data_IF_342952726637
#
_entry.id   IF_342952726637
#
_cell.length_a   1.000
_cell.length_b   1.000
_cell.length_c   1.000
_cell.angle_alpha   90.00
_cell.angle_beta   90.00
_cell.angle_gamma   90.00
#
_symmetry.space_group_name_H-M   'P 1'
#
loop_
_entity.id
_entity.type
_entity.pdbx_description
1 polymer ?
#
# COMPACT_ATOMS: atom_id res chain seq x y z
N UNK A 1 51.02 -76.39 -17.22
CA UNK A 1 50.93 -77.87 -17.39
C UNK A 1 48.96 -77.76 -17.48
N UNK A 2 48.56 -78.37 -18.60
CA UNK A 2 47.51 -79.41 -18.81
C UNK A 2 46.04 -78.99 -18.66
N UNK A 3 45.19 -78.72 -19.09
CA UNK A 3 44.86 -79.28 -20.13
C UNK A 3 43.03 -78.91 -20.35
N UNK A 4 43.09 -78.22 -21.18
CA UNK A 4 41.29 -78.90 -22.13
C UNK A 4 40.12 -79.52 -21.50
N UNK A 5 38.69 -79.05 -21.87
CA UNK A 5 37.91 -79.76 -23.12
C UNK A 5 37.08 -79.36 -22.77
N UNK A 6 36.35 -78.32 -24.26
CA UNK A 6 35.37 -78.56 -25.13
C UNK A 6 34.11 -79.15 -24.54
N UNK A 7 32.77 -78.49 -23.95
CA UNK A 7 31.61 -78.70 -25.19
C UNK A 7 30.72 -78.05 -25.22
N UNK A 8 30.65 -78.31 -26.71
CA UNK A 8 29.01 -77.71 -27.17
C UNK A 8 27.61 -78.03 -26.50
N UNK A 9 26.94 -77.32 -26.84
CA UNK A 9 25.20 -77.02 -26.34
C UNK A 9 24.88 -75.67 -27.48
N UNK A 10 24.28 -75.81 -28.50
CA UNK A 10 23.18 -74.71 -28.92
C UNK A 10 22.05 -74.88 -28.33
N UNK A 11 21.70 -73.76 -27.90
CA UNK A 11 20.23 -73.23 -27.61
C UNK A 11 19.77 -71.93 -28.29
N UNK A 12 18.63 -72.15 -28.76
CA UNK A 12 17.69 -71.07 -29.88
C UNK A 12 17.49 -69.91 -28.83
N UNK A 13 18.33 -68.78 -29.70
CA UNK A 13 17.40 -67.33 -29.25
C UNK A 13 16.08 -66.96 -29.67
N UNK A 14 15.39 -66.58 -28.68
CA UNK A 14 14.14 -66.03 -28.78
C UNK A 14 14.05 -64.23 -28.59
N UNK A 15 14.12 -63.73 -29.74
CA UNK A 15 13.83 -62.60 -29.94
C UNK A 15 12.87 -61.50 -29.36
N UNK A 16 13.08 -60.96 -28.24
CA UNK A 16 12.17 -60.33 -27.29
C UNK A 16 11.96 -59.04 -27.87
N UNK A 17 11.43 -59.07 -28.70
CA UNK A 17 10.76 -57.14 -28.75
C UNK A 17 10.02 -56.48 -27.92
N UNK A 18 11.21 -55.47 -27.72
CA UNK A 18 10.82 -54.65 -26.30
C UNK A 18 10.00 -53.36 -27.55
N UNK A 19 8.76 -53.65 -27.60
CA UNK A 19 7.86 -52.14 -27.77
C UNK A 19 8.02 -50.90 -26.57
N UNK A 20 9.36 -50.11 -27.39
CA UNK A 20 9.53 -48.85 -26.11
C UNK A 20 8.05 -48.34 -26.62
N UNK A 21 6.80 -48.11 -26.03
CA UNK A 21 5.91 -46.82 -25.83
C UNK A 21 6.35 -45.67 -25.29
N UNK A 22 6.65 -45.10 -26.76
CA UNK A 22 7.55 -43.57 -26.25
C UNK A 22 5.86 -43.11 -25.99
N UNK A 23 5.58 -42.66 -24.54
CA UNK A 23 4.72 -41.78 -23.65
C UNK A 23 5.04 -40.20 -23.94
N UNK A 24 4.62 -39.04 -25.28
CA UNK A 24 4.74 -38.04 -25.47
C UNK A 24 4.38 -37.41 -24.03
N UNK A 25 4.66 -36.69 -23.04
CA UNK A 25 4.26 -35.74 -21.96
C UNK A 25 4.52 -34.75 -23.04
N UNK A 26 3.27 -33.74 -23.79
CA UNK A 26 3.05 -32.55 -24.25
C UNK A 26 2.87 -32.11 -22.66
N UNK A 27 4.56 -31.29 -22.41
CA UNK A 27 3.90 -30.38 -21.02
C UNK A 27 3.36 -28.46 -22.01
N UNK A 28 2.18 -28.91 -21.74
CA UNK A 28 1.40 -27.34 -22.05
C UNK A 28 2.09 -26.46 -21.02
N UNK A 29 2.99 -26.00 -21.29
CA UNK A 29 3.71 -25.20 -20.58
C UNK A 29 2.59 -23.54 -20.65
N UNK A 30 1.67 -23.73 -19.44
CA UNK A 30 0.98 -22.66 -19.13
C UNK A 30 2.07 -21.24 -19.33
N UNK A 31 2.42 -20.47 -20.12
CA UNK A 31 2.84 -19.12 -20.40
C UNK A 31 2.08 -18.08 -19.30
N UNK A 32 2.22 -18.15 -17.64
CA UNK A 32 2.23 -17.68 -17.01
C UNK A 32 2.43 -16.27 -17.12
N UNK A 33 1.51 -15.19 -18.14
CA UNK A 33 1.92 -13.86 -18.31
C UNK A 33 1.97 -13.21 -17.18
N UNK A 34 3.14 -13.03 -16.99
CA UNK A 34 3.43 -12.17 -15.21
C UNK A 34 3.11 -10.93 -15.87
N UNK A 35 2.00 -10.42 -14.73
CA UNK A 35 0.95 -9.04 -14.78
C UNK A 35 2.08 -7.92 -14.46
N UNK A 36 2.59 -7.21 -15.45
CA UNK A 36 3.00 -6.26 -15.29
C UNK A 36 2.46 -4.55 -15.24
N UNK A 37 2.22 -4.40 -13.90
CA UNK A 37 2.07 -3.43 -13.68
C UNK A 37 3.09 -1.94 -13.80
N UNK A 38 2.36 -1.16 -14.66
CA UNK A 38 3.12 0.28 -14.97
C UNK A 38 2.38 1.35 -14.18
N UNK A 39 3.06 2.20 -13.54
CA UNK A 39 2.73 3.56 -13.28
C UNK A 39 3.29 4.62 -13.93
N UNK A 40 2.60 5.64 -14.24
CA UNK A 40 3.41 7.12 -14.86
C UNK A 40 2.60 8.15 -14.57
N UNK A 41 3.63 9.43 -14.54
CA UNK A 41 2.93 10.61 -14.27
C UNK A 41 1.93 11.33 -15.34
N UNK A 42 0.84 11.32 -14.64
CA UNK A 42 -0.54 12.25 -15.15
C UNK A 42 -0.64 13.84 -15.04
N UNK A 43 -0.37 14.17 -14.07
CA UNK A 43 0.07 15.41 -13.94
C UNK A 43 0.90 15.74 -13.02
N UNK A 44 1.40 17.45 -12.85
CA UNK A 44 1.75 17.74 -11.88
C UNK A 44 0.77 19.26 -11.55
N UNK A 45 0.87 18.80 -9.73
CA UNK A 45 -0.40 19.60 -8.92
C UNK A 45 0.61 20.98 -8.57
N UNK A 46 1.50 20.55 -7.76
CA UNK A 46 2.47 21.73 -7.09
C UNK A 46 3.64 21.34 -7.54
N UNK A 47 4.56 22.37 -7.83
CA UNK A 47 5.33 22.32 -8.06
C UNK A 47 6.94 23.42 -7.77
N UNK A 48 6.01 24.10 -6.44
CA UNK A 48 6.83 24.76 -5.73
C UNK A 48 6.94 24.00 -4.13
N UNK A 49 6.96 22.81 -3.86
CA UNK A 49 6.75 22.68 -2.18
C UNK A 49 8.38 22.97 -1.49
N UNK A 50 8.42 22.63 -0.24
CA UNK A 50 9.60 23.24 0.33
C UNK A 50 10.07 22.11 1.27
N UNK A 51 10.38 20.69 0.83
CA UNK A 51 10.76 19.37 1.63
C UNK A 51 9.75 19.14 1.86
N UNK A 52 8.35 18.61 1.22
CA UNK A 52 7.80 17.84 1.60
C UNK A 52 7.70 16.07 2.24
N UNK A 53 7.08 15.84 3.31
CA UNK A 53 7.23 14.94 4.15
C UNK A 53 6.03 13.83 4.24
N UNK A 54 5.08 14.29 4.46
CA UNK A 54 3.40 13.17 4.24
C UNK A 54 2.75 14.26 4.09
N UNK A 55 1.40 13.49 3.40
CA UNK A 55 -0.11 14.04 3.03
C UNK A 55 -1.31 13.07 3.57
N UNK A 56 -2.11 13.42 3.85
CA UNK A 56 -3.52 12.72 3.85
C UNK A 56 -4.96 13.64 3.19
N UNK A 57 -5.87 12.55 2.53
CA UNK A 57 -6.92 13.34 2.15
C UNK A 57 -8.34 13.48 2.96
N UNK A 58 -8.55 14.79 3.26
CA UNK A 58 -9.94 14.65 3.60
C UNK A 58 -10.92 14.29 3.25
N UNK A 59 -11.08 14.68 1.74
CA UNK A 59 -11.96 13.84 0.78
C UNK A 59 -11.37 13.93 -0.59
N UNK A 60 -11.61 13.73 -1.86
CA UNK A 60 -11.15 13.43 -3.12
C UNK A 60 -10.56 14.84 -3.80
N UNK A 61 -10.98 15.85 -2.96
CA UNK A 61 -10.39 17.15 -3.67
C UNK A 61 -10.00 18.15 -2.64
N UNK A 62 -9.42 17.88 -1.57
CA UNK A 62 -8.77 18.20 -0.21
C UNK A 62 -7.62 17.31 0.09
N UNK A 63 -6.65 17.71 0.18
CA UNK A 63 -5.49 17.33 0.81
C UNK A 63 -4.97 18.37 2.07
N UNK A 64 -3.91 17.56 2.74
CA UNK A 64 -3.53 18.17 4.29
C UNK A 64 -2.16 17.86 3.81
N UNK A 65 -1.25 18.66 3.74
CA UNK A 65 0.49 17.72 3.68
C UNK A 65 1.06 18.78 4.65
N UNK A 66 2.32 18.42 4.92
CA UNK A 66 3.48 19.07 5.82
C UNK A 66 4.64 19.06 4.95
N UNK A 67 5.32 19.87 5.26
CA UNK A 67 6.54 20.08 5.15
C UNK A 67 7.69 19.96 5.74
N UNK A 68 8.76 19.72 6.07
CA UNK A 68 9.70 19.38 7.02
C UNK A 68 10.04 20.38 7.73
N UNK A 69 9.87 21.75 7.26
CA UNK A 69 10.60 22.97 7.81
C UNK A 69 9.44 23.19 8.78
N UNK A 70 8.46 23.04 9.18
CA UNK A 70 7.33 23.30 10.36
C UNK A 70 6.38 23.73 9.46
N UNK A 71 5.86 24.15 7.94
CA UNK A 71 4.14 24.14 7.29
C UNK A 71 3.44 22.93 7.33
N UNK A 72 2.48 23.37 7.07
CA UNK A 72 1.54 22.51 6.68
C UNK A 72 0.61 23.56 5.77
N UNK A 73 -0.33 22.73 5.07
CA UNK A 73 -0.89 23.14 3.75
C UNK A 73 -2.33 22.41 3.57
N UNK A 74 -3.33 23.18 3.32
CA UNK A 74 -4.53 22.33 2.50
C UNK A 74 -4.23 22.73 0.75
N UNK A 75 -4.48 21.95 -0.10
CA UNK A 75 -4.49 21.86 -1.13
C UNK A 75 -5.68 21.61 -1.75
N UNK A 76 -6.68 22.49 -2.66
CA UNK A 76 -7.93 22.21 -3.06
C UNK A 76 -7.46 21.77 -4.76
N UNK A 77 -7.95 20.65 -5.02
CA UNK A 77 -7.12 19.94 -6.27
C UNK A 77 -8.37 20.85 -7.35
N UNK A 78 -9.60 20.51 -7.35
CA UNK A 78 -10.60 21.08 -8.67
C UNK A 78 -10.22 23.20 -8.96
N UNK A 79 -9.95 23.45 -7.64
CA UNK A 79 -9.63 24.99 -7.89
C UNK A 79 -8.14 25.31 -7.93
N UNK A 80 -7.13 23.88 -7.78
CA UNK A 80 -5.63 24.50 -7.55
C UNK A 80 -5.15 25.59 -6.77
N UNK A 81 -5.93 25.64 -5.27
CA UNK A 81 -5.97 26.71 -4.61
C UNK A 81 -5.45 26.08 -3.59
N UNK A 82 -4.19 26.67 -2.83
CA UNK A 82 -3.12 25.98 -1.74
C UNK A 82 -3.15 27.40 -0.66
N UNK A 83 -3.34 26.94 0.38
CA UNK A 83 -3.72 27.30 1.82
C UNK A 83 -2.87 27.14 2.96
N UNK A 84 -2.23 28.03 3.65
CA UNK A 84 -0.99 27.64 4.59
C UNK A 84 -2.17 27.01 6.10
N UNK A 85 -2.02 26.27 6.69
CA UNK A 85 -2.26 26.10 8.26
C UNK A 85 -1.53 26.43 9.36
N UNK A 86 -2.17 27.50 9.93
CA UNK A 86 -1.66 28.10 10.86
C UNK A 86 -1.96 27.06 12.22
N UNK A 87 -1.05 27.27 13.62
CA UNK A 87 -1.28 26.68 14.81
C UNK A 87 -0.48 25.27 14.89
N UNK A 88 0.26 25.47 13.80
CA UNK A 88 1.15 24.32 14.21
C UNK A 88 2.34 24.18 15.16
N UNK A 89 2.65 23.39 16.09
CA UNK A 89 3.33 23.41 17.51
C UNK A 89 4.90 24.08 16.64
N UNK A 90 5.76 24.07 17.44
CA UNK A 90 7.14 24.54 17.19
C UNK A 90 7.87 23.10 16.79
N UNK A 91 8.85 23.18 16.21
CA UNK A 91 9.63 22.03 15.76
C UNK A 91 11.20 22.28 16.03
N UNK A 92 11.49 21.19 16.05
CA UNK A 92 12.90 21.17 15.67
C UNK A 92 13.49 20.36 14.40
N UNK A 93 14.20 21.09 13.48
CA UNK A 93 14.49 21.20 12.22
C UNK A 93 16.31 20.52 12.29
N UNK A 94 16.52 19.35 12.34
CA UNK A 94 17.68 18.86 12.18
C UNK A 94 17.90 17.37 11.55
N UNK A 95 18.96 17.23 10.75
CA UNK A 95 19.05 16.32 9.63
C UNK A 95 17.40 15.89 9.47
N UNK A 96 17.18 14.29 9.87
CA UNK A 96 15.83 13.99 9.35
C UNK A 96 14.32 14.51 9.93
N UNK A 97 14.91 15.05 10.65
CA UNK A 97 13.77 15.70 12.11
C UNK A 97 13.28 17.15 11.18
N UNK A 98 11.67 17.54 11.96
CA UNK A 98 10.79 18.23 11.03
C UNK A 98 9.07 18.08 11.76
N UNK A 99 8.55 19.19 10.94
CA UNK A 99 7.05 17.78 10.95
C UNK A 99 7.03 17.03 9.93
N UNK A 100 6.55 16.01 10.22
CA UNK A 100 6.98 14.34 9.66
C UNK A 100 5.54 14.37 8.86
N UNK A 101 4.79 13.21 9.39
CA UNK A 101 3.65 12.51 9.25
C UNK A 101 2.08 13.40 9.53
N UNK A 102 1.46 13.06 8.87
CA UNK A 102 0.17 13.53 8.78
C UNK A 102 -0.95 12.57 8.47
N UNK A 103 -1.75 12.48 9.64
CA UNK A 103 -3.34 11.57 9.51
C UNK A 103 -4.57 12.52 10.04
N UNK A 104 -5.63 12.00 9.25
CA UNK A 104 -6.95 12.23 9.81
C UNK A 104 -7.62 11.23 10.36
N UNK A 105 -8.03 11.71 11.62
CA UNK A 105 -8.89 10.97 12.55
C UNK A 105 -10.04 9.92 11.25
N UNK A 106 -10.12 8.61 11.80
CA UNK A 106 -11.20 7.76 10.87
C UNK A 106 -12.42 8.08 10.94
N UNK A 107 -13.04 9.20 11.99
CA UNK A 107 -14.41 9.63 12.28
C UNK A 107 -13.82 11.77 12.36
N UNK A 108 -13.14 11.60 11.52
CA UNK A 108 -13.02 13.21 10.81
C UNK A 108 -13.86 14.18 10.74
N UNK A 109 -15.11 13.52 10.08
CA UNK A 109 -16.18 14.26 9.72
C UNK A 109 -17.20 15.34 10.46
N UNK A 110 -16.63 14.36 11.81
CA UNK A 110 -17.45 14.34 13.11
C UNK A 110 -16.76 15.14 14.26
N UNK A 111 -15.14 14.85 14.29
CA UNK A 111 -14.70 15.16 15.32
C UNK A 111 -13.30 16.63 14.86
N UNK A 112 -13.14 16.67 13.10
CA UNK A 112 -12.11 17.42 12.57
C UNK A 112 -10.69 17.25 13.24
N UNK A 113 -10.12 16.10 13.63
CA UNK A 113 -8.57 15.76 14.59
C UNK A 113 -7.48 15.33 13.21
N UNK A 114 -6.86 15.86 13.36
CA UNK A 114 -6.11 15.83 12.70
C UNK A 114 -4.56 15.55 13.60
N UNK A 115 -3.69 14.88 12.89
CA UNK A 115 -2.83 14.08 14.02
C UNK A 115 -1.14 14.65 13.12
N UNK A 116 -0.55 14.94 13.68
CA UNK A 116 0.66 15.05 13.52
C UNK A 116 2.36 14.80 14.09
N UNK A 117 3.32 14.08 13.48
CA UNK A 117 4.21 13.70 14.01
C UNK A 117 5.19 14.69 13.53
N UNK A 118 5.86 14.65 14.55
CA UNK A 118 7.32 15.59 14.28
C UNK A 118 8.10 15.90 15.45
N UNK A 119 9.80 16.11 15.05
CA UNK A 119 10.79 16.19 15.95
C UNK A 119 10.56 17.75 16.71
N UNK A 120 10.45 17.18 18.21
CA UNK A 120 11.13 17.88 19.09
C UNK A 120 12.15 18.29 19.47
N UNK A 121 12.39 19.44 20.57
CA UNK A 121 13.80 19.63 20.69
C UNK A 121 13.85 19.55 22.43
N UNK A 122 14.30 18.83 23.20
CA UNK A 122 14.92 18.68 24.57
C UNK A 122 15.87 18.79 25.00
N UNK A 123 16.15 18.87 26.64
CA UNK A 123 17.29 18.65 27.13
C UNK A 123 18.40 17.43 26.63
N UNK A 124 19.57 17.82 25.65
CA UNK A 124 20.16 16.56 25.95
C UNK A 124 19.68 16.09 24.09
N UNK A 125 19.04 17.04 23.55
CA UNK A 125 18.98 16.75 22.27
C UNK A 125 17.23 17.09 21.51
N UNK A 126 16.97 15.95 20.33
CA UNK A 126 15.56 15.57 20.15
C UNK A 126 15.15 14.34 20.20
N UNK A 127 13.32 14.05 19.40
CA UNK A 127 12.80 13.27 19.92
C UNK A 127 11.36 13.45 18.86
N UNK A 128 11.34 12.33 18.73
CA UNK A 128 10.07 12.10 17.43
C UNK A 128 9.35 12.19 19.13
N UNK A 129 7.98 13.19 18.53
CA UNK A 129 6.87 13.57 19.29
C UNK A 129 5.22 13.12 18.15
N UNK A 130 4.21 13.12 19.37
CA UNK A 130 2.58 13.16 18.39
C UNK A 130 1.88 14.01 19.30
N UNK A 131 1.07 14.88 18.20
CA UNK A 131 0.07 15.40 18.99
C UNK A 131 -1.13 15.74 17.79
N UNK A 132 -2.25 16.27 18.41
CA UNK A 132 -3.38 15.93 17.75
C UNK A 132 -3.95 17.59 18.10
N UNK A 133 -4.76 18.18 17.40
CA UNK A 133 -5.26 19.55 17.12
C UNK A 133 -6.84 19.25 16.34
N UNK A 134 -7.82 19.89 16.18
CA UNK A 134 -9.06 20.48 15.67
C UNK A 134 -8.50 21.19 14.50
N UNK A 135 -9.05 21.04 13.35
CA UNK A 135 -9.08 21.73 11.87
C UNK A 135 -10.23 22.59 11.66
N UNK A 136 -10.29 23.78 11.79
CA UNK A 136 -11.22 24.81 11.86
C UNK A 136 -10.73 25.55 10.77
N UNK A 137 -11.48 26.25 9.59
CA UNK A 137 -11.14 26.69 8.57
C UNK A 137 -9.33 26.12 8.01
N UNK A 138 -8.27 27.20 7.94
CA UNK A 138 -6.90 26.64 7.71
C UNK A 138 -6.03 27.04 9.23
N UNK A 139 -6.95 27.10 10.49
CA UNK A 139 -6.00 26.63 11.86
C UNK A 139 -6.46 25.51 12.23
N UNK A 140 -5.14 24.85 12.81
CA UNK A 140 -5.09 23.75 13.96
C UNK A 140 -5.25 24.49 15.19
N UNK A 141 -6.68 24.31 15.59
CA UNK A 141 -6.72 24.44 16.99
C UNK A 141 -6.72 23.85 18.40
N UNK A 142 -6.60 24.42 19.52
CA UNK A 142 -6.64 23.25 20.25
C UNK A 142 -5.67 22.14 20.33
N UNK A 143 -4.26 22.26 20.02
CA UNK A 143 -2.84 21.61 19.93
C UNK A 143 -2.72 21.18 20.77
N UNK A 144 -2.88 19.95 21.45
CA UNK A 144 -2.25 19.09 22.20
C UNK A 144 -0.90 18.11 21.77
N UNK A 145 0.20 18.26 22.44
CA UNK A 145 0.99 16.95 22.34
C UNK A 145 0.66 15.66 22.91
N UNK A 146 0.17 14.58 22.89
CA UNK A 146 -0.29 13.63 23.37
C UNK A 146 0.96 12.42 23.23
N UNK A 147 2.11 11.95 23.33
CA UNK A 147 3.20 11.70 23.33
C UNK A 147 4.62 12.07 22.75
N UNK A 148 5.43 11.92 23.75
CA UNK A 148 6.77 11.94 23.09
C UNK A 148 7.89 10.47 23.13
N UNK A 149 8.45 10.57 22.95
CA UNK A 149 9.52 8.98 22.92
C UNK A 149 10.44 9.35 23.59
N UNK A 150 11.23 8.54 24.03
CA UNK A 150 12.18 8.42 25.17
C UNK A 150 13.13 7.02 24.79
N UNK A 151 14.12 7.61 25.45
CA UNK A 151 15.19 8.62 25.19
C UNK A 151 15.40 10.00 24.19
N UNK A 152 15.86 10.97 24.93
CA UNK A 152 15.80 12.17 23.99
C UNK A 152 18.14 11.70 23.14
N UNK A 153 17.93 12.19 22.24
CA UNK A 153 18.76 12.02 21.57
C UNK A 153 19.51 12.61 20.81
N UNK A 154 20.68 13.37 20.92
CA UNK A 154 22.01 14.06 19.86
C UNK A 154 22.25 13.49 18.77
N UNK A 155 20.77 12.92 18.19
CA UNK A 155 20.88 12.60 16.60
C UNK A 155 19.91 13.10 15.76
N UNK A 156 20.60 13.11 14.59
CA UNK A 156 19.59 13.88 13.46
C UNK A 156 19.14 12.72 12.59
N UNK A 157 19.01 11.36 13.04
CA UNK A 157 18.67 10.04 11.98
C UNK A 157 17.55 9.33 12.73
N UNK A 158 16.97 8.63 11.77
CA UNK A 158 15.93 7.51 12.47
C UNK A 158 14.66 8.22 13.35
N UNK A 159 14.15 9.20 12.74
CA UNK A 159 12.77 9.55 13.38
C UNK A 159 11.61 8.18 13.74
N UNK A 160 11.57 7.45 12.46
CA UNK A 160 10.38 6.28 12.36
C UNK A 160 8.93 7.82 11.69
N UNK A 161 8.17 8.12 12.67
CA UNK A 161 7.29 9.22 12.25
C UNK A 161 6.14 8.18 12.10
N UNK A 162 5.81 7.74 10.98
CA UNK A 162 4.85 7.06 10.15
C UNK A 162 3.34 6.99 11.40
N UNK A 163 2.09 7.51 11.23
CA UNK A 163 0.96 6.64 11.26
C UNK A 163 -0.15 6.44 10.89
N UNK A 164 -0.86 5.64 11.29
CA UNK A 164 -1.56 4.34 10.60
C UNK A 164 -2.71 4.58 12.06
N UNK A 165 -4.04 4.96 11.38
CA UNK A 165 -4.74 4.42 12.32
C UNK A 165 -6.04 2.87 11.51
N UNK A 166 -5.80 1.89 12.39
CA UNK A 166 -6.74 0.58 12.68
C UNK A 166 -8.66 1.05 12.37
N UNK A 167 -8.79 0.18 11.68
CA UNK A 167 -10.75 -0.18 11.89
C UNK A 167 -11.34 -0.02 13.14
N UNK A 168 -10.78 0.11 14.15
CA UNK A 168 -11.29 0.58 15.51
C UNK A 168 -10.43 1.13 16.11
N UNK A 169 -10.12 2.52 15.16
CA UNK A 169 -9.65 3.91 15.61
C UNK A 169 -8.29 3.71 16.67
N UNK A 170 -7.62 2.42 16.47
CA UNK A 170 -6.18 2.67 17.37
C UNK A 170 -5.10 3.18 16.32
N UNK A 171 -4.55 4.38 17.37
CA UNK A 171 -3.41 4.65 16.34
C UNK A 171 -2.22 4.16 16.76
N UNK A 172 -1.81 3.75 15.50
CA UNK A 172 0.01 3.45 15.56
C UNK A 172 1.33 3.86 14.91
N UNK A 173 2.40 4.65 15.74
CA UNK A 173 3.00 5.41 15.37
C UNK A 173 4.44 4.47 15.10
N UNK A 174 5.49 4.48 14.51
CA UNK A 174 6.66 4.52 14.51
C UNK A 174 7.60 5.22 15.08
N UNK A 175 8.16 4.55 15.64
CA UNK A 175 9.76 5.50 16.27
C UNK A 175 10.93 4.78 15.84
N UNK A 176 11.71 5.55 14.97
CA UNK A 176 12.86 4.90 14.94
C UNK A 176 14.49 4.87 16.13
N UNK A 177 15.47 3.89 15.57
CA UNK A 177 16.46 3.72 16.82
C UNK A 177 16.91 5.00 17.03
N UNK A 178 17.00 5.76 16.52
CA UNK A 178 17.86 7.14 16.48
C UNK A 178 19.36 7.54 16.56
N UNK A 179 19.89 6.24 15.54
CA UNK A 179 21.12 6.10 15.24
C UNK A 179 22.19 5.47 16.84
N UNK A 180 21.10 4.89 17.47
CA UNK A 180 21.46 3.82 18.68
C UNK A 180 21.27 2.63 18.22
N UNK A 181 21.39 1.70 18.03
CA UNK A 181 20.70 0.60 16.90
C UNK A 181 20.24 -0.41 18.06
N UNK A 182 21.00 -0.80 19.20
CA UNK A 182 20.66 -1.78 20.32
C UNK A 182 19.85 -1.46 21.22
N UNK A 183 19.18 0.27 20.84
CA UNK A 183 18.00 0.52 21.42
C UNK A 183 16.42 0.02 21.15
N UNK A 184 17.04 -0.19 19.68
CA UNK A 184 15.93 -1.05 19.31
C UNK A 184 15.18 -2.53 20.23
N UNK A 185 16.34 -3.18 20.34
CA UNK A 185 16.01 -4.49 21.09
C UNK A 185 15.51 -4.18 22.68
N UNK A 186 16.05 -2.68 23.13
CA UNK A 186 15.69 -2.67 24.69
C UNK A 186 13.92 -2.15 24.99
N UNK A 187 13.29 -2.91 25.32
CA UNK A 187 11.84 -2.82 25.73
C UNK A 187 12.00 -1.43 26.58
N UNK A 188 12.56 -1.13 27.43
CA UNK A 188 12.67 -0.20 28.48
C UNK A 188 12.93 1.17 28.26
N UNK A 189 12.93 1.19 26.43
CA UNK A 189 12.24 2.40 25.87
C UNK A 189 11.44 2.79 24.50
N UNK A 190 11.05 3.84 23.57
CA UNK A 190 10.47 3.78 22.84
C UNK A 190 11.20 3.57 21.40
N UNK A 191 12.80 3.69 21.11
CA UNK A 191 13.50 3.48 20.10
C UNK A 191 13.35 2.37 19.27
N UNK A 192 13.37 2.21 17.87
CA UNK A 192 13.24 1.01 17.12
C UNK A 192 11.47 0.56 17.58
N UNK A 193 10.77 1.20 17.34
CA UNK A 193 9.34 0.26 18.03
C UNK A 193 8.26 1.23 17.38
N UNK A 194 7.43 -0.11 16.80
CA UNK A 194 5.84 0.40 16.49
C UNK A 194 5.28 0.60 17.87
N UNK A 195 4.76 1.76 18.22
CA UNK A 195 3.75 2.15 19.27
C UNK A 195 2.41 1.85 19.25
N UNK A 196 1.32 1.60 19.88
CA UNK A 196 0.00 1.92 19.65
C UNK A 196 -0.54 2.74 21.06
N UNK A 197 -1.98 3.15 20.60
CA UNK A 197 -2.59 4.38 21.42
C UNK A 197 -3.95 4.35 21.13
N UNK A 198 -4.65 4.43 21.78
CA UNK A 198 -6.02 5.29 21.61
C UNK A 198 -6.13 6.41 20.81
N UNK A 199 -7.28 7.17 20.32
CA UNK A 199 -6.71 8.28 19.77
C UNK A 199 -6.84 9.96 20.48
N UNK A 200 -7.09 9.60 21.76
CA UNK A 200 -6.28 10.56 22.54
C UNK A 200 -4.82 10.28 23.13
N UNK A 201 -4.11 9.27 23.05
CA UNK A 201 -2.91 9.37 23.02
C UNK A 201 -2.88 7.96 24.95
N UNK A 202 -3.94 7.75 24.88
CA UNK A 202 -3.70 6.57 26.25
C UNK A 202 -3.33 5.66 25.88
N UNK A 203 -2.45 4.42 26.31
CA UNK A 203 -2.48 3.17 26.24
C UNK A 203 -3.39 3.11 26.26
N UNK A 204 -3.35 1.58 25.47
CA UNK A 204 -4.28 0.69 25.65
C UNK A 204 -4.51 -0.47 26.53
N UNK A 205 -5.52 -0.90 27.08
CA UNK A 205 -5.45 -2.07 28.15
C UNK A 205 -4.82 -3.77 27.78
N UNK A 206 -4.98 -3.54 26.29
CA UNK A 206 -5.15 -4.17 24.91
C UNK A 206 -3.80 -4.29 24.74
N UNK A 207 -2.68 -3.50 25.13
CA UNK A 207 -1.62 -3.54 24.52
C UNK A 207 -0.38 -4.98 25.14
N UNK A 208 0.53 -5.53 24.20
CA UNK A 208 1.07 -6.56 24.44
C UNK A 208 1.83 -6.82 25.87
N UNK A 209 2.47 -5.24 26.29
CA UNK A 209 3.25 -5.37 27.44
C UNK A 209 2.94 -4.20 28.39
N UNK A 210 1.75 -4.03 28.68
CA UNK A 210 0.75 -3.59 29.49
C UNK A 210 1.01 -4.43 30.84
N UNK A 211 1.68 -4.25 31.88
CA UNK A 211 1.76 -4.51 33.14
C UNK A 211 3.20 -5.71 33.47
N UNK A 212 3.62 -5.48 31.85
CA UNK A 212 5.18 -6.39 31.76
C UNK A 212 6.08 -5.55 32.69
N UNK A 213 6.80 -5.73 33.31
CA UNK A 213 8.02 -5.61 34.33
C UNK A 213 9.53 -4.82 33.18
N UNK A 214 9.80 -3.65 33.22
CA UNK A 214 10.79 -3.48 32.86
C UNK A 214 10.25 -3.10 31.37
N UNK A 215 9.50 -3.02 30.98
CA UNK A 215 8.84 -2.39 29.17
C UNK A 215 8.09 -1.49 29.45
N UNK A 216 8.02 -0.54 28.41
CA UNK A 216 7.20 0.41 27.84
C UNK A 216 5.86 0.12 27.46
N UNK A 217 4.50 0.45 27.99
CA UNK A 217 3.06 -0.26 27.72
C UNK A 217 3.04 0.34 26.60
N UNK A 218 3.53 1.26 25.96
CA UNK A 218 3.02 1.98 24.28
C UNK A 218 3.62 0.77 23.82
N UNK A 219 4.29 -0.09 23.60
CA UNK A 219 4.98 -0.93 22.49
C UNK A 219 4.19 -1.89 22.02
N UNK A 220 3.62 -2.03 21.12
CA UNK A 220 3.17 -2.85 20.19
C UNK A 220 4.30 -3.72 19.51
N UNK A 221 5.32 -2.94 18.89
CA UNK A 221 6.12 -4.68 18.40
C UNK A 221 7.64 -3.75 18.35
N UNK A 222 8.63 -4.68 18.47
CA UNK A 222 9.76 -3.97 18.95
C UNK A 222 10.95 -4.28 17.48
N UNK A 223 11.91 -4.07 17.66
CA UNK A 223 13.49 -4.69 16.95
C UNK A 223 13.36 -4.02 15.29
N UNK A 224 13.17 -2.68 15.12
CA UNK A 224 12.83 -2.09 13.76
C UNK A 224 13.88 -1.28 13.71
N UNK A 225 14.56 -0.60 12.50
CA UNK A 225 15.53 0.06 12.64
C UNK A 225 15.12 1.62 12.15
N UNK A 226 14.21 1.78 11.31
CA UNK A 226 13.68 3.26 10.87
C UNK A 226 12.68 3.35 9.60
N UNK A 227 11.17 2.63 10.64
CA UNK A 227 10.46 3.00 9.59
C UNK A 227 10.05 4.30 8.71
N UNK A 228 10.01 4.07 7.45
CA UNK A 228 9.69 4.90 6.71
C UNK A 228 7.90 5.07 5.80
N UNK A 229 7.42 3.79 6.05
CA UNK A 229 6.02 3.84 5.59
C UNK A 229 5.21 2.53 6.26
N UNK A 230 3.94 3.20 6.58
CA UNK A 230 3.12 2.47 7.00
C UNK A 230 1.70 2.26 6.34
N UNK A 231 1.07 1.62 6.76
CA UNK A 231 -0.44 1.31 5.48
C UNK A 231 -0.94 -0.11 6.58
N UNK A 232 -2.30 0.61 6.62
CA UNK A 232 -3.18 -1.01 6.78
C UNK A 232 -4.11 -1.33 5.84
N UNK A 233 -4.21 -2.59 5.62
CA UNK A 233 -4.67 -3.50 4.33
C UNK A 233 -6.15 -3.26 4.55
N UNK A 234 -6.74 -2.54 3.45
CA UNK A 234 -8.09 -1.90 3.19
C UNK A 234 -9.06 -3.07 4.21
N UNK A 235 -8.74 -4.77 3.27
CA UNK A 235 -10.15 -5.66 3.44
C UNK A 235 -9.45 -6.22 4.89
N UNK A 236 -8.66 -6.65 5.03
CA UNK A 236 -7.93 -7.44 6.49
C UNK A 236 -7.72 -6.75 7.68
N UNK A 237 -7.60 -5.65 7.65
CA UNK A 237 -7.14 -4.73 8.54
C UNK A 237 -5.90 -4.66 9.33
N UNK A 238 -4.54 -5.28 8.84
CA UNK A 238 -3.30 -5.60 9.09
C UNK A 238 -2.78 -4.04 8.57
N UNK A 239 -1.67 -4.53 9.54
CA UNK A 239 -0.84 -2.92 9.23
C UNK A 239 0.76 -3.99 8.49
N UNK A 240 0.88 -3.14 7.84
CA UNK A 240 2.30 -3.20 7.53
C UNK A 240 2.44 -2.11 7.24
N UNK A 241 4.40 -2.67 7.04
CA UNK A 241 4.95 -1.65 7.45
C UNK A 241 6.60 -1.90 6.51
N UNK A 242 7.30 -1.08 6.36
CA UNK A 242 8.94 -0.96 5.60
C UNK A 242 9.87 -0.11 6.24
N UNK A 243 10.75 -0.53 6.23
CA UNK A 243 11.65 0.15 6.91
C UNK A 243 13.34 0.45 5.68
N UNK A 244 14.37 1.85 6.44
CA UNK A 244 15.00 1.22 5.71
C UNK A 244 16.56 0.59 6.78
N UNK A 245 17.23 -0.03 5.97
CA UNK A 245 17.97 -0.90 6.21
C UNK A 245 19.31 0.09 5.66
N UNK A 246 20.53 -0.53 6.47
CA UNK A 246 21.57 0.33 6.32
C UNK A 246 22.43 0.47 4.52
N UNK A 247 22.93 -0.46 4.24
CA UNK A 247 23.36 -0.30 3.02
C UNK A 247 23.18 -2.07 2.58
N UNK A 248 22.12 -2.07 1.95
CA UNK A 248 20.54 -2.84 1.93
C UNK A 248 19.98 -3.33 2.44
N UNK A 249 19.33 -4.33 2.85
CA UNK A 249 18.49 -4.61 3.70
C UNK A 249 17.41 -4.00 4.68
N UNK A 250 16.65 -2.86 3.20
CA UNK A 250 15.78 -2.79 3.53
C UNK A 250 13.80 -3.79 3.82
N UNK A 251 13.25 -3.55 4.78
CA UNK A 251 12.48 -4.38 4.86
C UNK A 251 10.80 -4.22 4.64
N UNK A 252 10.41 -5.16 4.40
CA UNK A 252 8.82 -4.88 4.42
C UNK A 252 8.28 -6.11 5.10
N UNK A 253 7.44 -5.93 6.55
CA UNK A 253 7.27 -6.37 7.75
C UNK A 253 6.01 -6.66 7.66
N UNK A 254 4.50 -7.66 7.80
CA UNK A 254 3.69 -7.31 8.51
C UNK A 254 3.34 -7.50 9.87
N UNK A 255 3.17 -6.08 10.43
CA UNK A 255 3.05 -5.59 12.31
C UNK A 255 2.03 -6.29 13.02
N UNK A 256 2.67 -7.33 13.78
CA UNK A 256 2.77 -8.46 14.57
C UNK A 256 2.09 -7.85 16.72
N UNK A 257 1.39 -7.72 17.25
CA UNK A 257 1.63 -7.68 18.62
C UNK A 257 2.84 -8.46 19.27
N UNK A 258 3.57 -8.11 20.14
CA UNK A 258 4.58 -8.68 21.01
C UNK A 258 5.68 -9.48 19.97
N UNK A 259 6.42 -8.92 18.87
CA UNK A 259 6.53 -9.23 17.79
C UNK A 259 7.91 -8.53 18.01
N UNK A 260 9.26 -9.40 17.92
CA UNK A 260 10.57 -8.53 17.77
C UNK A 260 11.09 -8.66 16.14
N UNK A 261 11.18 -7.83 15.35
CA UNK A 261 11.67 -7.95 13.77
C UNK A 261 13.31 -7.83 13.47
N UNK A 262 13.85 -7.90 14.78
CA UNK A 262 15.28 -8.27 14.82
C UNK A 262 16.66 -7.41 14.73
N UNK A 263 15.99 -6.26 14.16
CA UNK A 263 17.46 -4.99 14.16
C UNK A 263 18.16 -4.85 15.55
N UNK A 264 19.37 -5.03 15.97
CA UNK A 264 20.53 -5.00 14.75
C UNK A 264 20.53 -6.39 14.64
N UNK A 265 20.25 -7.15 15.77
CA UNK A 265 20.58 -8.84 16.32
C UNK A 265 20.59 -9.67 14.57
N UNK A 266 19.60 -9.16 13.84
CA UNK A 266 19.41 -9.95 12.29
C UNK A 266 19.10 -9.03 11.28
N UNK A 267 20.09 -9.01 10.49
CA UNK A 267 19.93 -8.09 9.15
C UNK A 267 20.30 -8.83 7.97
N UNK A 268 19.61 -7.98 6.79
CA UNK A 268 20.78 -8.41 5.01
C UNK A 268 21.33 -7.27 4.83
N UNK A 269 21.52 -6.38 5.51
CA UNK A 269 22.43 -5.27 5.35
C UNK A 269 23.77 -5.01 5.65
N UNK A 270 24.34 -4.55 5.44
CA UNK A 270 26.06 -4.30 6.19
C UNK A 270 26.20 -2.45 6.36
N UNK A 271 27.12 -2.52 6.95
CA UNK A 271 27.28 -1.17 7.24
C UNK A 271 27.95 -0.47 5.99
N UNK A 272 27.96 1.04 6.35
CA UNK A 272 28.33 1.84 5.01
C UNK A 272 29.21 1.76 4.54
N UNK A 273 30.38 1.41 5.71
CA UNK A 273 31.90 0.95 5.69
C UNK A 273 32.22 0.02 4.66
N UNK A 274 31.40 -1.17 4.54
CA UNK A 274 31.09 -2.22 3.84
C UNK A 274 31.77 -3.16 5.02
N UNK A 275 31.36 -3.28 6.54
CA UNK A 275 31.89 -4.06 7.43
C UNK A 275 30.59 -4.85 7.69
N UNK A 276 30.63 -5.99 8.00
CA UNK A 276 29.26 -6.66 8.72
C UNK A 276 28.36 -6.41 10.12
N UNK A 277 27.00 -6.19 9.88
CA UNK A 277 26.63 -5.96 11.59
C UNK A 277 26.43 -7.07 12.03
N UNK A 278 26.14 -7.99 11.50
CA UNK A 278 25.80 -9.51 12.36
C UNK A 278 26.17 -10.44 10.84
N UNK A 279 26.44 -11.90 11.62
CA UNK A 279 26.37 -12.91 10.43
C UNK A 279 25.07 -13.35 10.00
N UNK A 280 23.91 -12.56 11.00
CA UNK A 280 22.72 -13.33 11.15
C UNK A 280 21.82 -12.69 10.60
N UNK A 281 21.26 -13.45 9.57
CA UNK A 281 19.76 -13.00 9.00
C UNK A 281 18.44 -13.46 9.50
N UNK A 282 18.45 -14.62 10.14
CA UNK A 282 17.42 -15.13 11.27
C UNK A 282 18.19 -15.57 12.61
N UNK A 283 17.01 -15.34 13.62
CA UNK A 283 17.51 -15.94 15.22
C UNK A 283 16.33 -16.36 15.47
N UNK A 284 16.01 -17.11 16.63
CA UNK A 284 14.98 -17.96 16.99
C UNK A 284 14.12 -16.19 17.86
N UNK A 285 12.94 -16.66 17.61
CA UNK A 285 12.16 -15.73 18.31
C UNK A 285 12.25 -14.20 17.53
N UNK A 286 13.28 -14.21 16.36
CA UNK A 286 12.32 -12.72 15.82
C UNK A 286 11.85 -12.91 14.47
N UNK A 287 11.20 -12.58 13.85
CA UNK A 287 10.03 -11.90 12.72
C UNK A 287 10.75 -12.09 11.35
N UNK A 288 10.85 -12.91 10.35
CA UNK A 288 11.64 -12.50 9.03
C UNK A 288 10.68 -11.49 8.51
N UNK A 289 11.19 -10.49 7.69
CA UNK A 289 10.16 -10.02 6.61
C UNK A 289 9.43 -10.68 5.51
N UNK A 290 8.72 -10.17 5.27
CA UNK A 290 7.75 -10.30 3.74
C UNK A 290 8.49 -10.36 2.69
N UNK A 291 8.98 -8.92 2.33
CA UNK A 291 10.55 -9.28 1.83
C UNK A 291 11.43 -8.20 1.87
N UNK A 292 12.38 -8.05 1.28
CA UNK A 292 13.53 -7.62 1.50
C UNK A 292 14.55 -6.73 0.24
N UNK A 293 15.15 -5.52 0.39
CA UNK A 293 15.82 -5.43 -0.92
C UNK A 293 17.32 -5.12 -0.82
N UNK A 294 18.02 -5.97 -1.29
CA UNK A 294 19.85 -5.63 -1.56
C UNK A 294 20.05 -5.18 -2.98
N UNK A 295 20.42 -4.12 -3.36
CA UNK A 295 20.94 -3.12 -3.01
C UNK A 295 19.32 -2.16 -2.24
N UNK A 296 19.88 -1.38 -0.78
CA UNK A 296 18.92 -0.62 -0.48
C UNK A 296 17.84 0.28 -2.01
N UNK A 297 16.97 0.29 -1.66
CA UNK A 297 15.94 1.32 -2.43
C UNK A 297 15.75 2.98 -1.90
N UNK A 298 15.79 3.04 -0.32
CA UNK A 298 15.12 3.83 0.70
C UNK A 298 13.67 3.83 0.19
N UNK A 299 12.98 2.45 0.47
CA UNK A 299 11.51 2.54 0.69
C UNK A 299 10.74 4.01 1.33
N UNK A 300 9.83 4.77 0.60
CA UNK A 300 9.60 5.76 1.90
C UNK A 300 7.87 5.89 1.18
N UNK A 301 6.96 6.15 1.91
CA UNK A 301 5.60 6.24 1.47
C UNK A 301 4.57 4.31 1.19
N UNK A 302 3.60 4.44 1.35
CA UNK A 302 3.32 3.22 0.96
C UNK A 302 1.39 3.35 1.22
N UNK A 303 0.76 3.03 -0.05
CA UNK A 303 -0.65 2.46 -0.45
C UNK A 303 -0.63 1.39 -0.83
N UNK A 304 -1.85 0.58 -0.20
CA UNK A 304 -2.62 -0.75 -0.81
C UNK A 304 -3.42 0.02 -1.95
N UNK A 305 -3.61 -0.57 -2.99
CA UNK A 305 -4.59 -0.13 -4.06
C UNK A 305 -5.80 -0.90 -3.72
N UNK A 306 -6.98 -0.09 -3.58
CA UNK A 306 -8.35 -0.88 -3.66
C UNK A 306 -8.94 -0.74 -4.66
N UNK A 307 -8.77 -2.42 -5.10
CA UNK A 307 -8.86 -2.09 -6.53
C UNK A 307 -10.01 -3.85 -6.55
N UNK A 308 -10.61 -3.45 -5.63
CA UNK A 308 -11.67 -5.15 -5.11
C UNK A 308 -10.98 -6.58 -5.20
N UNK A 309 -9.84 -6.88 -4.96
CA UNK A 309 -9.24 -7.87 -4.78
C UNK A 309 -9.74 -8.69 -3.81
N UNK A 310 -9.48 -10.24 -3.54
CA UNK A 310 -9.97 -11.09 -2.88
C UNK A 310 -8.61 -10.50 -1.25
N UNK A 311 -9.63 -10.64 0.26
CA UNK A 311 -8.90 -10.39 1.02
C UNK A 311 -7.56 -11.16 1.59
N UNK A 312 -7.10 -12.04 0.85
CA UNK A 312 -5.65 -12.60 0.93
C UNK A 312 -4.61 -11.84 -0.41
N UNK A 313 -5.01 -11.63 -1.00
CA UNK A 313 -4.19 -10.37 -2.71
C UNK A 313 -4.34 -9.03 -1.93
N UNK A 314 -3.04 -8.57 -1.93
CA UNK A 314 -2.90 -6.81 -2.22
C UNK A 314 -1.82 -6.20 -3.38
N UNK A 315 -2.69 -5.76 -3.52
CA UNK A 315 -1.94 -4.38 -4.73
C UNK A 315 -0.73 -3.54 -3.95
N UNK A 316 0.55 -3.19 -3.38
CA UNK A 316 0.89 -2.12 -2.61
C UNK A 316 2.15 -1.61 -3.49
N UNK A 317 1.59 -0.15 -3.78
CA UNK A 317 2.82 0.59 -4.10
C UNK A 317 3.99 1.68 -2.85
N UNK A 318 4.73 1.48 -3.60
CA UNK A 318 6.32 1.98 -2.30
C UNK A 318 6.64 2.81 -2.95
N UNK A 319 6.86 4.32 -2.94
CA UNK A 319 8.07 5.47 -3.06
C UNK A 319 9.22 4.84 -2.63
N UNK A 320 10.00 5.34 -3.59
CA UNK A 320 11.79 4.68 -2.97
C UNK A 320 12.36 6.39 -3.56
N UNK A 321 13.00 6.57 -2.65
CA UNK A 321 13.74 7.92 -2.48
C UNK A 321 15.36 7.52 -2.96
N UNK A 322 15.75 6.15 -2.73
CA UNK A 322 17.93 6.11 -3.16
C UNK A 322 17.30 5.65 -4.61
N UNK A 323 16.32 4.48 -5.12
CA UNK A 323 15.50 4.20 -5.68
C UNK A 323 15.38 4.94 -7.05
N UNK A 324 14.71 5.97 -6.69
CA UNK A 324 14.25 7.32 -7.33
C UNK A 324 13.45 6.55 -8.34
N UNK A 325 12.04 5.56 -7.64
CA UNK A 325 11.02 4.74 -8.49
C UNK A 325 10.25 4.97 -7.69
N UNK A 326 9.12 4.24 -8.28
CA UNK A 326 7.32 3.65 -7.92
C UNK A 326 7.77 1.60 -7.81
N UNK A 327 8.21 1.27 -6.88
CA UNK A 327 8.17 -0.26 -6.71
C UNK A 327 6.29 -0.67 -6.11
N UNK A 328 6.06 -1.25 -7.48
CA UNK A 328 4.63 -2.69 -7.10
C UNK A 328 5.01 -3.82 -6.87
N UNK A 329 4.53 -4.25 -5.58
CA UNK A 329 4.51 -5.51 -5.19
C UNK A 329 2.81 -6.32 -5.22
N UNK A 330 2.93 -7.42 -5.42
CA UNK A 330 1.98 -8.26 -5.86
C UNK A 330 2.11 -9.13 -4.47
N UNK A 331 1.01 -9.20 -3.48
CA UNK A 331 0.95 -10.08 -2.57
C UNK A 331 -0.24 -11.26 -2.27
N UNK A 332 -0.05 -12.05 -2.23
CA UNK A 332 -1.32 -12.98 -1.94
C UNK A 332 -0.80 -14.18 -0.55
N UNK A 333 -1.23 -14.20 0.22
CA UNK A 333 -1.13 -15.01 1.67
C UNK A 333 -0.07 -14.19 2.30
N UNK A 334 0.32 -13.14 2.40
CA UNK A 334 1.28 -12.29 3.19
C UNK A 334 2.76 -12.91 2.12
N UNK A 335 2.91 -13.49 1.15
CA UNK A 335 4.03 -13.53 0.13
C UNK A 335 3.54 -12.65 -0.92
N UNK A 336 5.63 -13.06 -1.01
CA UNK A 336 5.63 -11.75 -2.57
C UNK A 336 5.19 -12.86 -3.73
N UNK A 337 3.90 -12.08 -4.84
CA UNK A 337 3.85 -12.91 -6.11
C UNK A 337 4.69 -12.81 -7.05
N UNK A 338 4.73 -10.81 -6.95
CA UNK A 338 5.19 -10.29 -7.92
C UNK A 338 5.82 -9.17 -7.63
N UNK A 339 6.70 -8.46 -8.72
CA UNK A 339 7.12 -6.97 -8.46
C UNK A 339 7.33 -6.40 -9.67
N UNK A 340 7.06 -5.01 -9.92
CA UNK A 340 7.85 -4.36 -10.99
C UNK A 340 8.30 -2.82 -10.25
N UNK A 341 8.56 -2.17 -11.40
CA UNK A 341 9.58 -0.76 -11.14
C UNK A 341 9.01 -0.13 -12.27
N UNK A 342 8.14 0.94 -11.96
CA UNK A 342 7.81 2.08 -12.75
C UNK A 342 8.32 3.98 -12.30
N UNK A 343 8.34 4.59 -13.60
CA UNK A 343 9.40 5.87 -13.27
C UNK A 343 10.44 6.16 -12.40
N UNK A 344 11.48 4.51 -13.28
CA UNK A 344 13.12 4.66 -12.70
C UNK A 344 13.59 6.22 -13.34
N UNK A 345 14.38 7.14 -12.14
CA UNK A 345 15.00 8.33 -12.26
C UNK A 345 14.38 9.11 -12.31
N UNK A 346 12.81 9.24 -12.40
CA UNK A 346 11.71 10.68 -12.09
C UNK A 346 12.09 11.38 -10.92
N UNK A 347 12.18 10.87 -9.72
CA UNK A 347 12.53 11.71 -8.55
C UNK A 347 12.75 10.50 -7.64
N UNK A 348 13.10 11.33 -6.12
CA UNK A 348 12.73 10.53 -4.89
C UNK A 348 11.36 10.75 -4.35
N UNK A 349 10.81 9.64 -4.46
CA UNK A 349 9.58 9.58 -3.79
C UNK A 349 9.45 9.49 -2.43
N UNK A 350 8.76 10.55 -1.99
CA UNK A 350 8.68 10.50 -0.23
C UNK A 350 7.18 9.83 0.35
N UNK A 351 6.14 10.38 -0.71
CA UNK A 351 5.21 9.64 -0.03
C UNK A 351 4.53 9.61 -0.96
N UNK A 352 3.34 8.31 -0.93
CA UNK A 352 2.10 7.70 -1.84
C UNK A 352 1.22 7.29 -1.14
N UNK A 353 -0.44 8.03 -2.23
CA UNK A 353 -1.34 7.38 -1.09
C UNK A 353 -2.33 7.49 -2.79
N UNK A 354 -3.00 6.34 -2.17
CA UNK A 354 -4.61 6.39 -2.75
C UNK A 354 -6.13 7.22 -2.29
N UNK A 355 -6.19 8.07 -3.06
CA UNK A 355 -7.66 8.91 -2.48
C UNK A 355 -9.07 8.48 -2.72
N UNK A 356 -10.08 9.04 -1.67
CA UNK A 356 -10.92 8.10 -1.75
C UNK A 356 -11.68 7.50 -3.10
N UNK A 357 -11.86 8.66 -4.42
CA UNK A 357 -11.73 8.47 -5.47
C UNK A 357 -10.99 7.44 -6.47
N UNK A 358 -10.07 6.90 -5.81
CA UNK A 358 -9.42 5.74 -6.51
C UNK A 358 -8.29 5.83 -7.15
N UNK A 359 -8.24 7.68 -6.97
CA UNK A 359 -6.97 8.22 -7.76
C UNK A 359 -5.67 7.90 -6.72
N UNK A 360 -4.65 8.32 -7.25
CA UNK A 360 -2.92 7.78 -6.72
C UNK A 360 -2.27 9.35 -6.47
N UNK A 361 -1.83 9.23 -5.98
CA UNK A 361 -0.90 10.59 -5.82
C UNK A 361 -0.07 10.50 -5.07
N UNK A 362 1.61 11.38 -4.98
CA UNK A 362 2.66 11.17 -4.83
C UNK A 362 3.00 12.29 -4.36
N UNK A 363 4.21 12.60 -3.23
CA UNK A 363 4.85 13.76 -3.32
C UNK A 363 6.42 13.43 -3.43
N UNK A 364 7.35 14.37 -4.46
CA UNK A 364 8.80 14.05 -4.55
C UNK A 364 9.52 14.53 -3.80
N UNK A 365 10.78 14.40 -3.83
CA UNK A 365 11.75 15.50 -4.01
C UNK A 365 12.84 15.24 -4.62
N UNK A 366 13.65 16.07 -4.41
CA UNK A 366 14.81 16.67 -5.69
C UNK A 366 13.70 15.84 -7.35
N UNK A 367 12.87 16.64 -8.26
CA UNK A 367 12.03 17.95 -7.87
C UNK A 367 11.13 17.11 -6.56
N UNK A 368 11.00 18.57 -5.64
CA UNK A 368 9.65 18.94 -4.88
C UNK A 368 8.39 18.76 -5.36
N UNK A 369 7.53 17.71 -5.51
CA UNK A 369 6.80 17.94 -6.28
C UNK A 369 5.49 17.37 -5.82
N UNK A 370 4.22 17.71 -6.32
CA UNK A 370 2.96 16.88 -5.65
C UNK A 370 2.20 16.49 -6.85
N UNK A 371 1.87 14.91 -7.21
CA UNK A 371 1.84 14.60 -8.35
C UNK A 371 0.62 13.35 -8.37
N UNK A 372 -0.22 13.69 -9.35
CA UNK A 372 -1.40 12.67 -10.23
C UNK A 372 -0.74 11.72 -10.55
N UNK A 373 -1.08 10.04 -10.46
CA UNK A 373 -0.26 9.15 -11.17
C UNK A 373 -1.37 8.44 -11.85
N UNK A 374 -1.28 7.83 -12.94
CA UNK A 374 -1.88 6.76 -13.70
C UNK A 374 -1.29 5.80 -13.39
N UNK A 375 -2.29 4.42 -13.27
CA UNK A 375 -1.71 2.86 -12.95
C UNK A 375 -2.39 2.18 -14.27
N UNK A 376 -1.78 1.72 -15.03
CA UNK A 376 -2.00 0.66 -15.82
C UNK A 376 -1.77 -0.75 -15.53
N UNK A 377 -2.24 -1.97 -15.84
CA UNK A 377 -1.72 -3.22 -15.78
C UNK A 377 -2.05 -3.98 -15.04
N UNK A 378 -3.41 -2.98 -14.25
CA UNK A 378 -3.41 -3.76 -12.86
C UNK A 378 -5.23 -4.66 -13.40
N UNK A 379 -4.92 -6.33 -13.14
CA UNK A 379 -6.17 -7.13 -13.14
C UNK A 379 -6.98 -6.74 -12.18
N UNK A 380 -8.05 -6.00 -12.15
CA UNK A 380 -8.90 -5.92 -11.73
C UNK A 380 -9.84 -7.19 -11.67
N UNK A 381 -9.99 -7.55 -10.53
CA UNK A 381 -10.83 -9.18 -10.27
C UNK A 381 -12.58 -8.55 -9.89
N UNK A 382 -12.42 -7.46 -9.77
CA UNK A 382 -13.86 -6.51 -10.05
C UNK A 382 -13.87 -4.57 -10.28
N UNK A 383 -14.39 -4.67 -11.57
CA UNK A 383 -14.82 -3.65 -12.07
C UNK A 383 -14.89 -2.32 -11.54
N UNK A 384 -13.88 -1.48 -11.66
CA UNK A 384 -13.66 -0.29 -11.29
C UNK A 384 -12.71 0.24 -12.49
N UNK A 385 -12.87 0.56 -13.77
CA UNK A 385 -12.22 1.19 -14.81
C UNK A 385 -12.71 2.61 -14.13
N UNK A 386 -11.66 3.08 -13.58
CA UNK A 386 -11.98 4.57 -13.62
C UNK A 386 -11.01 5.35 -14.84
N UNK A 387 -11.87 5.01 -15.89
CA UNK A 387 -11.24 5.85 -17.22
C UNK A 387 -12.07 7.36 -16.93
N UNK A 388 -11.22 8.28 -16.10
CA UNK A 388 -11.25 9.40 -15.91
C UNK A 388 -10.68 10.42 -17.38
N UNK A 389 -11.11 9.99 -19.14
CA UNK A 389 -10.98 10.46 -20.12
C UNK A 389 -12.39 10.58 -20.17
N UNK A 390 -12.64 12.18 -19.86
CA UNK A 390 -14.08 12.70 -20.48
C UNK A 390 -14.14 11.58 -21.84
N UNK A 391 -15.01 10.68 -21.98
CA UNK A 391 -16.05 9.47 -22.14
C UNK A 391 -17.06 9.00 -21.61
N UNK A 392 -18.39 9.51 -21.63
CA UNK A 392 -19.48 9.64 -21.87
C UNK A 392 -20.06 8.08 -20.74
N UNK A 393 -20.58 8.69 -19.41
CA UNK A 393 -20.92 8.16 -18.27
C UNK A 393 -22.19 7.14 -18.60
N UNK A 394 -21.96 5.77 -18.18
CA UNK A 394 -22.58 4.74 -18.56
C UNK A 394 -23.22 4.31 -17.11
N UNK A 395 -24.69 4.71 -17.51
CA UNK A 395 -25.39 4.66 -15.83
C UNK A 395 -27.14 3.93 -15.95
N UNK A 396 -27.24 3.16 -15.04
CA UNK A 396 -28.50 2.52 -15.15
C UNK A 396 -29.56 3.51 -14.29
N UNK A 397 -30.58 3.84 -14.80
CA UNK A 397 -31.65 4.67 -14.23
C UNK A 397 -33.30 4.18 -14.41
N UNK A 398 -34.32 4.21 -13.59
CA UNK A 398 -34.14 4.28 -12.09
C UNK A 398 -32.82 3.20 -11.30
N UNK A 399 -32.28 3.49 -10.36
CA UNK A 399 -30.97 2.36 -9.93
C UNK A 399 -31.72 3.11 -7.67
N UNK A 400 -31.93 2.48 -7.47
CA UNK A 400 -32.75 0.68 -7.28
C UNK A 400 -34.58 1.37 -8.27
N UNK A 401 -34.15 -0.24 -8.31
CA UNK A 401 -36.15 -0.53 -9.35
C UNK A 401 -36.42 -1.60 -9.17
N UNK A 402 -37.71 -1.43 -9.26
CA UNK A 402 -39.11 -2.80 -8.88
C UNK A 402 -39.28 -3.15 -10.12
N UNK A 403 -39.16 -2.51 -11.31
CA UNK A 403 -39.68 -2.89 -12.79
C UNK A 403 -38.86 -2.79 -13.88
N UNK A 404 -38.92 -1.81 -14.53
CA UNK A 404 -37.75 -1.24 -15.85
C UNK A 404 -37.01 -0.56 -15.34
N UNK A 405 -35.94 -0.47 -15.65
CA UNK A 405 -34.59 0.35 -15.61
C UNK A 405 -33.83 0.31 -17.41
N UNK A 406 -33.27 1.68 -17.38
CA UNK A 406 -32.71 1.96 -18.53
C UNK A 406 -30.87 1.97 -18.85
N UNK A 407 -30.37 1.03 -19.04
CA UNK A 407 -28.84 1.42 -19.16
C UNK A 407 -28.68 2.75 -20.89
N UNK A 408 -28.33 4.04 -20.06
CA UNK A 408 -27.38 5.01 -20.67
C UNK A 408 -26.22 4.54 -21.26
N UNK A 409 -25.82 4.81 -22.11
CA UNK A 409 -24.42 4.39 -22.63
C UNK A 409 -24.03 5.87 -23.58
N UNK A 410 -22.55 6.03 -23.88
CA UNK A 410 -21.94 6.37 -25.26
C UNK A 410 -21.48 5.62 -25.70
N UNK A 411 -20.47 5.64 -26.91
CA UNK A 411 -20.18 5.21 -27.89
C UNK A 411 -18.82 6.29 -28.58
N UNK A 412 -17.84 6.58 -28.84
CA UNK A 412 -16.97 7.35 -29.45
C UNK A 412 -17.07 6.93 -31.09
N UNK A 413 -17.07 5.85 -31.52
CA UNK A 413 -17.34 5.20 -33.18
C UNK A 413 -18.03 4.16 -33.18
N UNK A 414 -18.79 4.04 -34.84
CA UNK A 414 -19.82 3.03 -35.24
C UNK A 414 -19.45 1.02 -34.07
N UNK A 415 -20.23 0.72 -33.76
CA UNK A 415 -19.54 -0.81 -32.91
C UNK A 415 -20.67 -1.29 -32.36
N UNK A 416 -20.13 -2.72 -32.20
CA UNK A 416 -20.98 -3.84 -31.72
C UNK A 416 -20.78 -3.53 -30.19
N UNK A 417 -22.13 -3.69 -29.43
CA UNK A 417 -21.77 -3.61 -28.16
C UNK A 417 -23.16 -4.94 -27.99
N UNK A 418 -22.64 -5.69 -26.44
CA UNK A 418 -22.71 -6.84 -25.80
C UNK A 418 -23.37 -5.92 -24.11
N UNK A 419 -24.15 -6.66 -23.47
CA UNK A 419 -24.70 -5.63 -21.93
C UNK A 419 -24.95 -7.32 -22.02
N UNK A 420 -24.55 -7.66 -20.22
CA UNK A 420 -24.23 -9.11 -19.82
C UNK A 420 -25.14 -8.22 -18.01
N UNK A 421 -26.40 -9.08 -17.35
CA UNK A 421 -25.96 -8.83 -16.02
C UNK A 421 -25.52 -10.16 -15.20
N UNK A 422 -25.07 -9.70 -14.10
CA UNK A 422 -24.47 -10.92 -12.83
C UNK A 422 -24.91 -10.55 -12.08
N UNK A 423 -25.69 -11.87 -11.62
CA UNK A 423 -25.68 -11.49 -9.43
C UNK A 423 -24.45 -11.06 -8.86
N UNK A 424 -24.34 -11.34 -7.47
CA UNK A 424 -23.69 -10.98 -6.33
C UNK A 424 -22.32 -12.25 -6.70
N UNK A 425 -22.35 -13.48 -7.54
CA UNK A 425 -21.51 -14.59 -7.06
C UNK A 425 -20.74 -14.94 -8.45
N UNK A 426 -21.12 -13.81 -9.22
CA UNK A 426 -20.42 -13.60 -10.67
C UNK A 426 -21.16 -14.68 -11.91
N UNK A 427 -22.46 -15.21 -11.35
CA UNK A 427 -23.25 -15.94 -12.66
C UNK A 427 -23.51 -14.73 -13.33
N UNK A 428 -23.86 -15.40 -15.10
CA UNK A 428 -24.80 -14.09 -15.44
C UNK A 428 -25.84 -14.56 -15.49
N UNK A 429 -26.97 -13.75 -15.24
CA UNK A 429 -28.62 -13.96 -15.17
C UNK A 429 -29.23 -13.52 -16.05
N UNK A 430 -28.58 -12.71 -16.77
CA UNK A 430 -29.05 -12.03 -18.17
C UNK A 430 -28.30 -11.87 -18.96
N UNK A 431 -28.52 -12.31 -20.46
CA UNK A 431 -27.65 -12.09 -21.48
C UNK A 431 -28.47 -10.79 -22.46
N UNK A 432 -28.58 -9.82 -22.75
CA UNK A 432 -29.01 -8.88 -24.40
C UNK A 432 -28.41 -9.21 -25.42
N UNK A 433 -29.05 -8.88 -26.31
CA UNK A 433 -28.84 -9.88 -27.90
C UNK A 433 -27.78 -8.58 -28.36
N UNK A 434 -25.92 -8.81 -29.03
CA UNK A 434 -25.63 -8.01 -29.40
C UNK A 434 -26.30 -7.27 -30.32
N UNK A 435 -25.96 -5.93 -30.29
CA UNK A 435 -25.92 -4.58 -31.00
C UNK A 435 -25.26 -3.79 -31.76
N UNK A 436 -25.13 -3.65 -32.98
CA UNK A 436 -24.33 -2.80 -33.77
C UNK A 436 -24.99 -1.17 -33.62
N UNK A 437 -24.31 -0.01 -32.57
CA UNK A 437 -24.77 1.00 -32.45
C UNK A 437 -23.50 2.08 -33.42
N UNK A 438 -24.51 3.41 -34.12
CA UNK A 438 -23.81 4.28 -34.36
C UNK A 438 -22.89 5.23 -33.29
N UNK A 439 -22.02 5.61 -33.90
CA UNK A 439 -21.60 7.04 -32.86
C UNK A 439 -22.70 7.78 -31.88
N UNK A 440 -22.72 7.75 -30.71
CA UNK A 440 -23.36 8.60 -30.03
C UNK A 440 -23.90 8.13 -29.06
N UNK A 441 -24.83 9.28 -28.04
CA UNK A 441 -25.51 8.01 -26.73
C UNK A 441 -26.62 7.34 -27.43
N UNK A 442 -27.12 6.02 -26.76
CA UNK A 442 -27.71 5.13 -26.81
C UNK A 442 -28.39 4.86 -25.57
N UNK A 443 -29.59 4.05 -25.43
CA UNK A 443 -29.93 3.98 -24.42
C UNK A 443 -30.76 2.26 -24.81
N UNK A 444 -30.62 1.64 -23.83
CA UNK A 444 -31.36 -0.32 -24.03
C UNK A 444 -31.99 -0.08 -22.74
N UNK A 445 -33.12 -0.40 -22.62
CA UNK A 445 -34.27 -1.19 -21.73
C UNK A 445 -33.33 -2.59 -20.73
N UNK A 446 -33.35 -2.34 -19.99
CA UNK A 446 -33.35 -4.18 -18.88
C UNK A 446 -34.32 -4.27 -18.01
N UNK A 447 -35.02 -5.12 -18.77
CA UNK A 447 -36.19 -6.07 -18.22
C UNK A 447 -35.63 -6.75 -17.35
N UNK A 448 -36.14 -6.36 -15.97
CA UNK A 448 -35.84 -7.17 -14.33
C UNK A 448 -36.89 -7.83 -14.11
N UNK A 449 -37.99 -8.32 -14.82
CA UNK A 449 -39.05 -8.87 -14.52
C UNK A 449 -39.24 -10.28 -13.90
N UNK A 450 -37.51 -11.04 -14.55
CA UNK A 450 -37.08 -12.26 -14.83
C UNK A 450 -36.25 -12.65 -13.72
N UNK A 451 -35.69 -11.52 -12.92
CA UNK A 451 -34.64 -11.40 -11.96
C UNK A 451 -35.11 -11.31 -10.76
N UNK A 452 -34.74 -12.04 -9.44
CA UNK A 452 -35.34 -12.05 -8.31
C UNK A 452 -34.47 -10.14 -7.43
N UNK A 453 -35.00 -10.04 -6.49
CA UNK A 453 -34.84 -9.13 -5.83
C UNK A 453 -33.65 -9.65 -4.93
N UNK A 454 -32.15 -8.14 -5.61
CA UNK A 454 -30.83 -8.00 -5.15
C UNK A 454 -30.42 -7.11 -5.56
N UNK A 455 -28.86 -6.87 -5.34
CA UNK A 455 -27.81 -6.45 -6.28
C UNK A 455 -26.99 -7.21 -7.47
N UNK A 456 -27.10 -6.60 -8.26
CA UNK A 456 -26.26 -7.14 -9.55
C UNK A 456 -25.72 -6.12 -10.29
N UNK A 457 -24.54 -6.92 -11.16
CA UNK A 457 -23.90 -5.91 -12.11
C UNK A 457 -24.23 -5.96 -13.23
N UNK A 458 -24.32 -4.95 -14.04
CA UNK A 458 -24.49 -4.84 -15.82
C UNK A 458 -23.37 -4.45 -16.64
N UNK A 459 -23.05 -5.31 -17.14
CA UNK A 459 -21.55 -5.27 -18.34
C UNK A 459 -22.31 -5.24 -19.18
N UNK A 460 -21.16 -3.61 -19.84
CA UNK A 460 -21.12 -3.88 -20.88
C UNK A 460 -20.11 -3.73 -21.99
N UNK A 461 -20.31 -4.02 -22.58
CA UNK A 461 -19.12 -4.04 -23.82
C UNK A 461 -19.04 -3.19 -25.07
N UNK A 462 -18.16 -2.42 -24.99
CA UNK A 462 -18.20 -1.67 -26.17
C UNK A 462 -16.87 -1.33 -27.07
N UNK A 463 -16.98 -2.37 -28.08
CA UNK A 463 -15.61 -2.97 -29.38
C UNK A 463 -14.66 -3.20 -28.41
N UNK A 464 -15.03 -4.21 -27.35
CA UNK A 464 -13.76 -4.32 -26.28
C UNK A 464 -13.84 -3.96 -25.25
N UNK A 465 -13.75 -2.55 -25.07
CA UNK A 465 -14.26 -1.58 -23.42
C UNK A 465 -14.89 -2.13 -23.01
N UNK A 466 -14.89 -2.27 -21.83
CA UNK A 466 -16.04 -2.74 -20.65
C UNK A 466 -16.25 -1.81 -19.78
N UNK A 467 -17.29 -1.43 -19.48
CA UNK A 467 -17.89 -0.74 -18.31
C UNK A 467 -18.98 -1.57 -17.62
N UNK A 468 -19.01 -1.42 -16.32
CA UNK A 468 -19.65 -2.04 -15.20
C UNK A 468 -20.41 -1.41 -14.31
N UNK A 469 -22.13 -1.18 -14.38
CA UNK A 469 -22.87 -0.49 -13.40
C UNK A 469 -23.12 -1.20 -12.60
N UNK A 470 -23.80 -1.13 -11.21
CA UNK A 470 -24.34 -1.51 -9.99
C UNK A 470 -25.80 -1.38 -10.30
N UNK A 471 -26.35 -2.63 -10.10
CA UNK A 471 -28.07 -2.22 -10.45
C UNK A 471 -28.68 -3.11 -8.97
N UNK A 472 -29.72 -2.45 -8.67
CA UNK A 472 -30.49 -2.86 -7.36
C UNK A 472 -31.69 -3.16 -7.76
N UNK A 473 -32.62 -4.34 -7.88
CA UNK A 473 -33.49 -4.60 -7.99
C UNK A 473 -34.27 -4.93 -6.95
N UNK A 474 -35.50 -4.19 -6.40
CA UNK A 474 -36.13 -3.82 -5.70
C UNK A 474 -37.67 -4.89 -5.57
#
# INVERSE_FOLDING_TARGET
MKQTNLFSGWQPSIRKTLIALSILFVFSGSTTNSQTVEVSQEKVLISTMAAPWGFTFINSDEVLFTEKQGKMYRFTISTNTLSEISGVPAISQNGQGGLLDIAIHPNYEQNKYVYITYAVAATGGQTTALGRGVLVGNQLQNFTELFRALPIRNSGNHFGSRIVFDKNNMLYMSVGERGSQDEAQNKNNHLGKVLRFNDDGTVPASNPLVGVPNTKPEIFCWGNRNIQGMAMHPETGEIYAHEHGPRGGDELNLIKPNTNYGWPAVTFGINYDGSQITPDTTLPGMQLPLTYWVPSIAPSGMTFIKNGQPNNEADILIGALAGTHIHWLKMKDNQKISSSRSMNGYARFRDIRQAPDGKIYAMTESPNRFVQLRISGLTSSSVYDVNTGNEHETIVYPNPSSEESTLSFEVSSDQLVTVKIYNIHGAVVQEMPAQFVSKGRHSLAIQSFDIAKGMYYVEINKGGIKSVVKFVKM
#
